data_IF_709364193689
#
_entry.id   IF_709364193689
#
_cell.length_a   1.000
_cell.length_b   1.000
_cell.length_c   1.000
_cell.angle_alpha   90.00
_cell.angle_beta   90.00
_cell.angle_gamma   90.00
#
_symmetry.space_group_name_H-M   'P 1'
#
loop_
_entity.id
_entity.type
_entity.pdbx_description
1 polymer ?
#
# COMPACT_ATOMS: atom_id res chain seq x y z
N UNK A 1 6.50 1.03 24.71
CA UNK A 1 7.05 2.18 24.27
C UNK A 1 7.38 2.18 22.53
N UNK A 2 7.34 3.00 22.44
CA UNK A 2 7.77 3.84 20.96
C UNK A 2 9.00 3.76 20.22
N UNK A 3 8.97 2.54 19.22
CA UNK A 3 10.09 2.37 18.57
C UNK A 3 10.22 3.39 17.04
N UNK A 4 11.26 4.52 17.53
CA UNK A 4 11.68 5.35 16.39
C UNK A 4 13.09 4.60 15.07
N UNK A 5 13.58 3.50 15.35
CA UNK A 5 14.11 2.16 14.66
C UNK A 5 13.15 1.84 13.72
N UNK A 6 12.05 0.99 14.31
CA UNK A 6 10.91 0.65 13.91
C UNK A 6 9.98 1.42 12.51
N UNK A 7 9.82 2.69 12.85
CA UNK A 7 8.81 3.51 12.63
C UNK A 7 9.73 3.68 11.27
N UNK A 8 11.10 4.46 11.42
CA UNK A 8 12.35 4.85 10.83
C UNK A 8 12.30 3.46 9.59
N UNK A 9 12.45 2.20 9.81
CA UNK A 9 12.28 0.99 8.72
C UNK A 9 11.00 1.29 8.24
N UNK A 10 9.78 1.25 8.69
CA UNK A 10 8.92 1.15 7.44
C UNK A 10 8.13 1.99 7.12
N UNK A 11 8.66 3.53 7.24
CA UNK A 11 8.85 4.85 6.16
C UNK A 11 9.63 4.47 5.75
N UNK A 12 10.99 3.79 5.81
CA UNK A 12 12.38 3.53 4.66
C UNK A 12 11.68 2.97 3.52
N UNK A 13 10.23 1.88 3.58
CA UNK A 13 10.36 0.61 2.87
C UNK A 13 9.36 1.24 2.02
N UNK A 14 8.10 1.88 3.03
CA UNK A 14 7.02 2.67 2.11
C UNK A 14 7.31 3.84 1.32
N UNK A 15 8.11 4.41 1.71
CA UNK A 15 9.01 5.45 0.76
C UNK A 15 9.69 4.77 -0.40
N UNK A 16 10.49 3.67 -0.39
CA UNK A 16 11.14 3.20 -1.72
C UNK A 16 9.83 2.63 -2.62
N UNK A 17 9.25 2.08 -2.02
CA UNK A 17 7.95 1.54 -2.48
C UNK A 17 7.43 2.06 -3.40
N UNK A 18 6.97 3.67 -2.84
CA UNK A 18 6.16 4.62 -3.62
C UNK A 18 6.86 5.14 -4.36
N UNK A 19 8.15 5.75 -3.92
CA UNK A 19 8.99 6.56 -4.75
C UNK A 19 9.76 6.03 -6.00
N UNK A 20 10.65 5.03 -5.41
CA UNK A 20 11.21 4.17 -6.57
C UNK A 20 10.11 3.07 -7.36
N UNK A 21 9.56 2.32 -6.63
CA UNK A 21 9.26 1.22 -7.10
C UNK A 21 8.27 1.32 -7.82
N UNK A 22 7.00 2.14 -7.63
CA UNK A 22 5.90 2.36 -8.21
C UNK A 22 5.96 3.69 -9.37
N UNK A 23 6.27 4.78 -8.60
CA UNK A 23 6.62 5.80 -9.43
C UNK A 23 7.95 6.23 -10.39
N UNK A 24 9.26 5.67 -9.87
CA UNK A 24 10.33 5.74 -10.19
C UNK A 24 10.57 5.05 -11.11
N UNK A 25 10.36 3.63 -11.07
CA UNK A 25 10.50 2.39 -11.82
C UNK A 25 9.41 2.92 -13.21
N UNK A 26 8.32 2.55 -13.02
CA UNK A 26 7.31 2.71 -14.07
C UNK A 26 7.56 4.37 -15.17
N UNK A 27 7.90 5.10 -14.36
CA UNK A 27 8.04 6.29 -15.16
C UNK A 27 9.33 6.41 -16.28
N UNK A 28 10.85 5.63 -15.43
CA UNK A 28 12.04 5.46 -16.44
C UNK A 28 11.73 4.72 -17.29
N UNK A 29 10.63 3.72 -17.36
CA UNK A 29 10.88 2.42 -18.62
C UNK A 29 9.47 3.58 -19.44
N UNK A 30 9.00 4.29 -19.31
CA UNK A 30 7.64 4.94 -19.55
C UNK A 30 6.58 3.88 -19.92
N UNK A 31 6.47 3.27 -18.87
CA UNK A 31 5.51 2.58 -18.61
C UNK A 31 5.23 1.27 -19.44
N UNK A 32 6.17 0.96 -20.48
CA UNK A 32 6.43 0.01 -21.21
C UNK A 32 6.72 -0.90 -20.35
N UNK A 33 5.12 -1.78 -20.41
CA UNK A 33 5.24 -3.49 -19.33
C UNK A 33 6.16 -4.33 -19.84
N UNK A 34 6.66 -4.29 -20.96
CA UNK A 34 7.67 -5.52 -21.41
C UNK A 34 8.81 -5.02 -21.20
N UNK A 35 9.33 -3.63 -20.83
CA UNK A 35 10.69 -3.47 -20.00
C UNK A 35 10.77 -3.72 -18.54
N UNK A 36 9.81 -3.65 -17.91
CA UNK A 36 9.63 -3.82 -16.36
C UNK A 36 9.03 -4.97 -15.72
N UNK A 37 8.46 -6.18 -16.80
CA UNK A 37 7.42 -7.43 -16.16
C UNK A 37 8.11 -8.53 -15.48
N UNK A 38 9.22 -8.15 -15.71
CA UNK A 38 9.68 -9.03 -13.96
C UNK A 38 9.96 -8.57 -12.90
N UNK A 39 10.17 -7.29 -13.00
CA UNK A 39 9.59 -6.90 -11.66
C UNK A 39 8.13 -7.44 -10.52
N UNK A 40 7.39 -7.19 -11.33
CA UNK A 40 5.78 -7.67 -10.86
C UNK A 40 5.95 -9.53 -10.33
N UNK A 41 6.67 -10.19 -11.90
CA UNK A 41 6.91 -11.60 -11.43
C UNK A 41 7.74 -11.51 -10.35
N UNK A 42 8.56 -11.10 -9.97
CA UNK A 42 9.61 -11.45 -8.62
C UNK A 42 9.02 -11.12 -7.64
N UNK A 43 7.76 -9.64 -7.87
CA UNK A 43 7.19 -9.62 -6.48
C UNK A 43 6.12 -10.64 -6.26
N UNK A 44 5.65 -11.37 -6.72
CA UNK A 44 4.52 -12.69 -6.74
C UNK A 44 5.47 -13.86 -6.37
N UNK A 45 6.41 -14.05 -6.97
CA UNK A 45 7.20 -14.78 -6.35
C UNK A 45 7.72 -14.90 -4.73
N UNK A 46 8.07 -13.86 -4.53
CA UNK A 46 8.94 -13.66 -3.34
C UNK A 46 7.76 -13.42 -2.59
N UNK A 47 6.90 -12.93 -2.54
CA UNK A 47 5.44 -13.04 -1.51
C UNK A 47 4.67 -14.41 -1.66
N UNK A 48 4.85 -15.58 -2.50
CA UNK A 48 4.80 -16.82 -2.69
C UNK A 48 5.46 -17.61 -1.94
N UNK A 49 6.84 -16.94 -1.57
CA UNK A 49 8.14 -18.05 -0.99
C UNK A 49 8.46 -17.40 0.66
N UNK A 50 7.52 -16.39 0.74
CA UNK A 50 8.34 -16.10 2.25
C UNK A 50 8.16 -16.39 3.15
N UNK A 51 6.78 -17.91 3.01
CA UNK A 51 6.54 -18.47 4.46
C UNK A 51 7.79 -19.62 4.23
N UNK A 52 8.58 -19.67 3.19
CA UNK A 52 9.07 -21.12 2.96
C UNK A 52 10.58 -20.87 3.78
N UNK A 53 11.45 -21.70 4.61
CA UNK A 53 13.15 -21.53 5.43
C UNK A 53 13.57 -22.15 4.06
N UNK A 54 14.74 -20.98 3.93
CA UNK A 54 16.04 -21.80 2.78
C UNK A 54 17.03 -21.83 3.47
N UNK A 55 17.61 -22.86 3.86
CA UNK A 55 18.94 -22.82 4.16
C UNK A 55 19.31 -21.79 5.80
N UNK A 56 20.26 -21.21 5.59
CA UNK A 56 20.54 -20.16 6.53
C UNK A 56 19.55 -18.81 6.74
N UNK A 57 18.62 -19.04 5.98
CA UNK A 57 17.34 -17.79 6.20
C UNK A 57 16.09 -18.39 6.64
N UNK A 58 16.39 -19.12 7.82
CA UNK A 58 15.20 -19.90 8.52
C UNK A 58 14.50 -19.19 9.91
N UNK A 59 14.93 -17.28 9.81
CA UNK A 59 13.80 -16.92 10.97
C UNK A 59 13.93 -15.31 9.81
N UNK A 60 12.74 -15.28 9.96
CA UNK A 60 12.20 -14.30 9.49
C UNK A 60 13.18 -12.49 9.84
N UNK A 61 13.93 -12.18 10.71
CA UNK A 61 14.97 -11.34 11.33
C UNK A 61 15.46 -11.79 10.69
N UNK A 62 16.27 -13.02 9.77
CA UNK A 62 17.29 -12.73 8.77
C UNK A 62 16.72 -12.70 7.19
N UNK A 63 15.45 -13.01 7.08
CA UNK A 63 15.09 -12.89 5.86
C UNK A 63 14.80 -11.44 5.43
N UNK A 64 14.26 -10.63 6.58
CA UNK A 64 14.49 -9.50 6.51
C UNK A 64 15.48 -8.50 6.28
N UNK A 65 15.97 -8.84 6.88
CA UNK A 65 18.06 -8.32 6.50
C UNK A 65 18.03 -8.54 5.15
N UNK A 66 18.54 -9.90 4.71
CA UNK A 66 18.53 -10.24 3.64
C UNK A 66 18.14 -9.67 2.47
N UNK A 67 17.05 -9.67 2.15
CA UNK A 67 15.93 -9.48 1.22
C UNK A 67 16.04 -7.84 0.83
N UNK A 68 16.00 -6.95 2.30
CA UNK A 68 16.34 -5.54 1.96
C UNK A 68 17.60 -5.14 1.53
N UNK A 69 18.71 -6.07 1.80
CA UNK A 69 19.69 -5.76 1.78
C UNK A 69 19.97 -6.65 0.58
N UNK A 70 19.68 -7.43 -0.62
CA UNK A 70 19.40 -7.12 -1.67
C UNK A 70 18.59 -6.38 -2.31
N UNK A 71 17.49 -5.59 -1.41
CA UNK A 71 17.06 -4.21 -2.29
C UNK A 71 18.30 -2.86 -2.54
N UNK A 72 18.93 -2.85 -1.00
CA UNK A 72 20.63 -1.57 -1.35
C UNK A 72 21.13 -2.11 -2.16
N UNK A 73 21.51 -3.30 -2.50
CA UNK A 73 22.71 -3.72 -4.00
C UNK A 73 21.48 -3.57 -5.07
N UNK A 74 20.40 -3.57 -5.58
CA UNK A 74 19.89 -3.26 -6.41
C UNK A 74 19.65 -1.86 -6.64
N UNK A 75 19.20 -1.32 -5.48
CA UNK A 75 19.24 0.03 -5.61
C UNK A 75 21.01 1.15 -6.30
N UNK A 76 22.09 0.44 -6.39
CA UNK A 76 22.78 0.37 -6.87
C UNK A 76 22.86 1.12 -8.47
N UNK A 77 22.15 -0.14 -8.75
CA UNK A 77 21.74 0.49 -10.37
C UNK A 77 20.95 1.32 -10.50
N UNK A 78 19.82 1.75 -10.21
CA UNK A 78 19.06 2.41 -10.53
C UNK A 78 19.73 4.02 -11.05
N UNK A 79 18.92 4.38 -12.07
CA UNK A 79 18.19 4.10 -12.75
C UNK A 79 18.30 3.03 -13.77
N UNK A 80 19.22 2.43 -14.26
CA UNK A 80 19.95 1.63 -15.37
C UNK A 80 19.63 0.50 -15.10
N UNK A 81 18.00 -0.20 -14.68
CA UNK A 81 18.05 -1.57 -14.43
C UNK A 81 17.66 -1.87 -15.61
N UNK A 82 18.49 -3.59 -15.55
CA UNK A 82 18.16 -4.65 -16.67
C UNK A 82 17.07 -5.43 -15.96
N UNK A 83 16.64 -6.43 -16.58
CA UNK A 83 15.12 -7.00 -16.35
C UNK A 83 15.68 -8.17 -14.97
N UNK A 84 17.32 -8.48 -15.09
CA UNK A 84 17.97 -9.47 -14.25
C UNK A 84 17.42 -8.80 -12.54
N UNK A 85 18.34 -7.36 -12.64
CA UNK A 85 17.98 -6.93 -11.23
C UNK A 85 16.68 -6.13 -11.16
N UNK A 86 15.79 -6.07 -12.05
CA UNK A 86 14.67 -5.95 -11.67
C UNK A 86 13.86 -6.85 -11.30
N UNK A 87 13.81 -7.91 -11.73
CA UNK A 87 13.65 -9.49 -10.78
C UNK A 87 14.03 -9.77 -9.93
N UNK A 88 15.28 -9.50 -8.94
CA UNK A 88 15.67 -9.88 -7.72
C UNK A 88 15.31 -8.17 -6.98
N UNK A 89 14.54 -7.25 -7.63
CA UNK A 89 14.33 -5.87 -6.89
C UNK A 89 12.60 -6.58 -6.26
N UNK A 90 12.26 -7.16 -7.58
CA UNK A 90 10.87 -7.44 -7.40
C UNK A 90 10.87 -8.74 -5.83
N UNK A 91 11.09 -9.79 -6.21
CA UNK A 91 11.79 -11.03 -5.35
C UNK A 91 11.96 -10.31 -4.01
N UNK A 92 12.55 -9.15 -3.58
CA UNK A 92 12.62 -8.58 -2.77
C UNK A 92 11.81 -7.70 -1.98
N UNK A 93 11.18 -7.16 -3.22
CA UNK A 93 10.16 -5.96 -2.14
C UNK A 93 8.60 -7.31 -2.02
N UNK A 94 8.40 -7.94 -2.78
CA UNK A 94 7.71 -9.55 -2.43
C UNK A 94 7.96 -10.32 -0.93
N UNK A 95 9.40 -10.43 -0.97
CA UNK A 95 9.58 -10.83 0.50
C UNK A 95 9.40 -10.28 1.82
N UNK A 96 9.79 -8.72 1.34
CA UNK A 96 9.72 -8.00 2.35
C UNK A 96 8.70 -7.70 2.83
N UNK A 97 7.17 -7.13 1.55
CA UNK A 97 5.91 -7.20 2.16
C UNK A 97 5.32 -7.70 3.25
N UNK A 98 4.92 -9.13 3.28
CA UNK A 98 4.42 -9.90 4.18
C UNK A 98 5.41 -9.92 5.36
N UNK A 99 6.33 -9.69 5.44
CA UNK A 99 7.04 -10.00 6.83
C UNK A 99 7.59 -8.42 7.20
N UNK A 100 7.33 -7.32 6.59
CA UNK A 100 7.10 -6.06 7.10
C UNK A 100 5.46 -5.95 8.18
N UNK A 101 4.32 -6.56 7.06
CA UNK A 101 3.06 -6.76 7.57
C UNK A 101 3.30 -7.44 9.04
N UNK A 102 3.82 -8.56 9.34
CA UNK A 102 3.44 -9.58 10.20
C UNK A 102 4.42 -8.29 11.39
N UNK A 103 5.30 -7.63 11.34
CA UNK A 103 6.17 -7.11 12.28
C UNK A 103 5.70 -5.72 12.94
N UNK A 104 4.22 -5.44 11.89
CA UNK A 104 3.97 -4.65 12.06
C UNK A 104 2.71 -4.52 13.30
N UNK A 105 1.86 -6.28 13.65
CA UNK A 105 1.03 -6.59 14.58
C UNK A 105 1.49 -5.61 15.54
N UNK A 106 0.40 -4.88 16.13
CA UNK A 106 -0.21 -4.21 17.13
C UNK A 106 0.89 -3.29 17.75
N UNK A 107 1.33 -2.68 16.37
CA UNK A 107 1.94 -1.13 16.61
C UNK A 107 1.70 -0.25 15.67
N UNK A 108 0.41 -0.01 15.86
CA UNK A 108 -0.36 0.73 15.25
C UNK A 108 -0.01 2.63 14.92
N UNK A 109 0.31 3.26 16.22
CA UNK A 109 0.85 4.20 16.35
C UNK A 109 2.01 3.96 15.24
N UNK A 110 3.18 3.49 15.24
CA UNK A 110 4.43 3.33 14.69
C UNK A 110 4.14 3.52 13.10
N UNK A 111 3.44 2.53 13.07
CA UNK A 111 2.54 2.43 11.64
C UNK A 111 2.19 3.86 11.09
N UNK A 112 1.61 4.53 12.01
CA UNK A 112 0.55 5.42 11.73
C UNK A 112 1.68 7.01 11.64
N UNK A 113 2.83 6.85 12.17
CA UNK A 113 3.84 8.07 11.90
C UNK A 113 4.48 7.64 11.12
N UNK A 114 4.73 6.41 10.87
CA UNK A 114 5.73 5.77 9.73
C UNK A 114 5.09 6.12 8.52
N UNK A 115 3.57 5.96 7.94
CA UNK A 115 2.90 6.79 6.94
C UNK A 115 2.61 7.77 6.82
N UNK A 116 2.74 8.77 8.23
CA UNK A 116 2.36 9.84 7.53
C UNK A 116 3.57 10.55 7.53
N UNK A 117 5.09 9.98 8.04
CA UNK A 117 6.12 10.22 7.24
C UNK A 117 6.29 10.48 5.41
N UNK A 118 5.97 8.84 5.21
CA UNK A 118 5.53 8.42 4.03
C UNK A 118 4.96 9.30 2.96
N UNK A 119 4.11 9.67 3.16
CA UNK A 119 3.35 10.35 2.34
C UNK A 119 4.15 12.06 2.79
N UNK A 120 4.28 12.48 3.48
CA UNK A 120 5.02 13.67 3.82
C UNK A 120 5.95 13.70 2.83
N UNK A 121 7.02 12.98 2.98
CA UNK A 121 8.16 12.64 2.17
C UNK A 121 7.90 12.66 0.61
N UNK A 122 6.97 11.72 0.39
CA UNK A 122 6.37 11.26 -0.97
C UNK A 122 5.69 12.50 -1.62
N UNK A 123 4.69 13.11 -1.30
CA UNK A 123 4.11 14.05 -1.53
C UNK A 123 5.30 15.40 -1.70
N UNK A 124 6.33 15.45 -1.08
CA UNK A 124 7.52 16.53 -1.28
C UNK A 124 8.33 16.24 -2.96
N UNK A 125 8.63 15.12 -2.65
CA UNK A 125 9.49 14.73 -3.55
C UNK A 125 8.92 13.81 -5.16
N UNK A 126 7.39 14.09 -5.30
CA UNK A 126 7.02 13.95 -5.80
C UNK A 126 7.52 14.15 -7.37
N UNK A 127 7.68 15.53 -7.52
CA UNK A 127 7.49 16.08 -8.97
C UNK A 127 9.24 15.79 -9.05
N UNK A 128 10.19 15.09 -7.90
CA UNK A 128 11.43 14.74 -8.45
C UNK A 128 11.92 13.95 -9.91
N UNK A 129 12.07 13.81 -10.46
CA UNK A 129 12.61 13.67 -11.77
C UNK A 129 13.17 12.37 -11.23
N UNK A 130 12.31 11.06 -12.38
CA UNK A 130 12.46 9.62 -11.69
C UNK A 130 13.63 9.16 -12.33
N UNK A 131 14.52 9.69 -13.16
CA UNK A 131 15.86 9.32 -13.71
C UNK A 131 17.34 9.76 -12.91
N UNK A 132 16.45 10.98 -11.72
CA UNK A 132 17.47 11.30 -10.60
C UNK A 132 17.55 10.68 -9.36
N UNK A 133 16.88 10.10 -8.73
CA UNK A 133 16.08 9.54 -8.16
C UNK A 133 17.15 8.61 -7.29
N UNK A 134 18.59 7.62 -8.14
CA UNK A 134 19.56 7.07 -7.88
C UNK A 134 19.78 7.22 -6.13
N UNK A 135 20.31 8.67 -5.77
CA UNK A 135 20.84 8.68 -4.63
C UNK A 135 19.75 8.52 -3.20
N UNK A 136 18.18 9.00 -3.98
CA UNK A 136 17.04 8.66 -2.65
C UNK A 136 16.72 7.30 -2.93
N UNK A 137 17.15 6.15 -3.69
CA UNK A 137 17.12 4.71 -3.56
C UNK A 137 17.64 3.78 -2.94
N UNK A 138 19.12 5.14 -2.80
CA UNK A 138 20.56 4.16 -2.03
C UNK A 138 20.07 4.64 -0.61
N UNK A 139 19.87 5.80 -0.22
CA UNK A 139 19.85 6.41 0.88
C UNK A 139 18.30 5.41 1.80
N UNK A 140 17.43 5.32 0.90
CA UNK A 140 16.12 4.75 1.51
C UNK A 140 16.53 3.39 1.62
N UNK A 141 17.04 2.55 1.22
CA UNK A 141 17.04 1.56 1.26
C UNK A 141 18.41 1.06 1.85
N UNK A 142 19.17 2.33 2.14
CA UNK A 142 20.48 1.69 3.39
C UNK A 142 20.02 1.58 4.90
N UNK A 143 19.46 3.40 5.04
CA UNK A 143 18.27 3.20 6.39
C UNK A 143 17.29 1.60 6.81
N UNK A 144 16.91 1.62 5.28
CA UNK A 144 15.87 0.22 5.73
C UNK A 144 16.72 -0.68 6.18
N UNK A 145 17.96 -0.97 5.52
CA UNK A 145 18.86 -1.81 6.12
C UNK A 145 19.53 -1.72 7.36
N UNK A 146 20.07 -0.84 7.91
CA UNK A 146 20.26 -0.46 8.75
C UNK A 146 19.44 -0.81 10.12
N UNK A 147 18.03 -0.35 9.92
CA UNK A 147 16.64 -0.44 11.16
C UNK A 147 16.77 -1.85 11.01
N UNK A 148 16.80 -3.00 9.69
CA UNK A 148 16.26 -4.32 9.99
C UNK A 148 17.40 -4.93 10.96
N UNK A 149 18.44 -4.55 11.34
CA UNK A 149 19.21 -5.44 12.29
C UNK A 149 18.59 -5.46 13.55
N UNK A 150 17.65 -4.08 13.91
CA UNK A 150 17.28 -4.12 15.18
C UNK A 150 15.67 -4.50 15.50
N UNK A 151 14.98 -5.42 14.20
CA UNK A 151 14.09 -5.45 14.40
C UNK A 151 13.65 -6.52 15.68
N UNK A 152 15.10 -7.27 15.94
CA UNK A 152 15.00 -8.31 17.29
C UNK A 152 14.39 -7.88 18.37
N UNK A 153 14.78 -6.62 18.41
CA UNK A 153 14.66 -5.71 19.93
C UNK A 153 13.23 -5.28 20.09
N UNK A 154 12.05 -5.49 19.29
CA UNK A 154 10.75 -5.17 19.33
C UNK A 154 10.20 -5.56 20.66
N UNK A 155 9.89 -4.89 21.79
CA UNK A 155 8.96 -5.20 22.76
C UNK A 155 8.19 -6.35 22.38
N UNK A 156 7.73 -7.48 23.00
CA UNK A 156 6.61 -8.57 22.82
C UNK A 156 5.57 -7.94 23.14
N UNK A 157 4.69 -8.07 22.42
CA UNK A 157 3.01 -7.45 22.77
C UNK A 157 2.67 -8.27 24.25
N UNK A 158 2.53 -6.97 24.90
CA UNK A 158 1.95 -7.53 25.89
C UNK A 158 0.49 -8.22 25.99
N UNK A 159 0.03 -8.11 24.85
CA UNK A 159 -1.17 -8.66 24.50
C UNK A 159 -1.59 -10.05 23.88
N UNK A 160 -1.75 -11.11 23.93
CA UNK A 160 -2.10 -11.97 22.72
C UNK A 160 -3.64 -11.22 21.86
N UNK A 161 -3.26 -10.47 20.60
CA UNK A 161 -4.32 -10.08 19.65
C UNK A 161 -4.96 -11.26 19.05
N UNK A 162 -6.14 -11.61 19.18
CA UNK A 162 -6.65 -12.60 18.82
C UNK A 162 -6.59 -13.06 17.69
N UNK A 163 -6.16 -13.91 16.70
CA UNK A 163 -6.25 -14.07 15.35
C UNK A 163 -7.78 -14.09 14.72
N UNK A 164 -7.85 -12.85 14.14
CA UNK A 164 -9.60 -12.72 13.33
C UNK A 164 -9.27 -13.89 12.34
N UNK A 165 -10.46 -14.07 11.56
CA UNK A 165 -10.53 -14.70 10.31
C UNK A 165 -10.55 -13.79 9.45
N UNK A 166 -10.26 -13.97 8.13
CA UNK A 166 -10.38 -12.88 6.92
C UNK A 166 -11.36 -13.56 6.22
N UNK A 167 -12.59 -12.97 5.96
CA UNK A 167 -13.71 -13.43 5.15
C UNK A 167 -13.22 -13.28 3.83
N UNK A 168 -13.19 -13.92 2.80
CA UNK A 168 -13.23 -13.98 1.72
C UNK A 168 -13.69 -12.60 1.15
N UNK A 169 -14.72 -12.05 1.55
CA UNK A 169 -15.27 -10.63 0.96
C UNK A 169 -14.35 -9.42 1.58
N UNK A 170 -13.67 -9.83 2.81
CA UNK A 170 -12.66 -8.80 3.11
C UNK A 170 -11.21 -8.42 1.88
N UNK A 171 -10.93 -9.42 2.15
CA UNK A 171 -10.00 -9.82 1.02
C UNK A 171 -10.43 -9.36 -0.56
N UNK A 172 -11.25 -9.58 -1.08
CA UNK A 172 -11.54 -8.94 -2.11
C UNK A 172 -12.00 -7.61 -2.21
N UNK A 173 -12.54 -7.40 -0.98
CA UNK A 173 -12.62 -5.64 -0.88
C UNK A 173 -11.59 -4.37 -1.13
N UNK A 174 -10.81 -5.38 0.06
CA UNK A 174 -8.75 -5.13 -0.28
C UNK A 174 -8.34 -4.76 -1.21
N UNK A 175 -8.40 -5.79 -2.42
CA UNK A 175 -7.90 -5.95 -3.49
C UNK A 175 -8.78 -4.79 -4.55
N UNK A 176 -9.95 -4.67 -4.28
CA UNK A 176 -10.62 -3.54 -4.93
C UNK A 176 -10.43 -2.25 -5.02
N UNK A 177 -10.15 -2.38 -3.42
CA UNK A 177 -9.74 -0.38 -3.24
C UNK A 177 -8.20 -0.61 -3.54
N UNK A 178 -6.86 -1.82 -3.75
CA UNK A 178 -5.43 -1.26 -4.53
C UNK A 178 -6.02 -1.20 -6.01
N UNK A 179 -6.75 -1.97 -6.49
CA UNK A 179 -7.07 -1.58 -8.12
C UNK A 179 -7.59 -0.02 -8.12
N UNK A 180 -8.83 0.54 -7.07
CA UNK A 180 -8.77 1.79 -7.50
C UNK A 180 -8.27 2.39 -7.18
N UNK A 181 -7.49 2.56 -6.45
CA UNK A 181 -6.03 3.61 -5.98
C UNK A 181 -5.08 3.69 -6.95
N UNK A 182 -4.48 2.12 -7.61
CA UNK A 182 -3.69 2.28 -8.69
C UNK A 182 -4.15 3.02 -9.83
N UNK A 183 -5.65 2.47 -9.79
CA UNK A 183 -6.54 3.37 -11.62
C UNK A 183 -6.01 4.39 -11.47
N UNK A 184 -6.97 5.28 -9.87
CA UNK A 184 -7.11 6.64 -10.16
C UNK A 184 -5.57 7.50 -9.75
N UNK A 185 -4.61 6.70 -9.64
CA UNK A 185 -3.60 7.03 -9.35
C UNK A 185 -2.62 7.32 -10.54
N UNK A 186 -2.36 6.79 -11.01
CA UNK A 186 -1.81 6.40 -12.79
C UNK A 186 -2.55 7.07 -13.89
N UNK A 187 -4.23 7.10 -13.79
CA UNK A 187 -4.79 7.97 -14.84
C UNK A 187 -4.22 9.29 -14.29
N UNK A 188 -4.41 9.99 -13.30
CA UNK A 188 -3.87 11.29 -12.53
C UNK A 188 -2.60 11.86 -12.78
N UNK A 189 -1.54 10.76 -12.63
CA UNK A 189 -0.25 11.11 -13.19
C UNK A 189 0.19 10.98 -14.65
N UNK A 190 -0.95 10.72 -15.54
CA UNK A 190 -0.40 10.78 -17.19
C UNK A 190 -1.17 12.18 -17.77
N UNK A 191 -2.69 12.44 -17.26
CA UNK A 191 -3.06 13.36 -17.87
C UNK A 191 -2.88 15.14 -17.54
N UNK A 192 -2.62 15.62 -18.16
CA UNK A 192 -2.30 17.09 -18.34
C UNK A 192 -3.83 17.45 -17.79
N UNK A 193 -5.20 17.52 -18.33
CA UNK A 193 -6.01 17.71 -18.35
C UNK A 193 -6.26 18.22 -16.54
N UNK A 194 -6.59 17.39 -15.74
CA UNK A 194 -6.51 17.77 -14.27
C UNK A 194 -5.33 17.46 -13.51
N UNK A 195 -4.47 17.70 -13.63
CA UNK A 195 -3.09 17.84 -13.18
C UNK A 195 -3.18 18.34 -11.22
N UNK A 196 -3.49 17.03 -10.16
CA UNK A 196 -3.34 17.62 -8.86
C UNK A 196 -2.35 16.91 -8.57
N UNK A 197 -0.96 16.58 -9.02
CA UNK A 197 0.32 16.20 -8.54
C UNK A 197 1.21 16.82 -8.58
N UNK A 198 1.12 17.92 -9.96
CA UNK A 198 2.36 18.65 -10.22
C UNK A 198 1.80 19.98 -10.37
N UNK A 199 0.74 20.69 -9.59
CA UNK A 199 0.45 21.61 -9.62
C UNK A 199 0.91 22.57 -7.99
N UNK A 200 0.14 24.02 -7.65
CA UNK A 200 0.38 24.46 -6.61
C UNK A 200 -0.40 23.80 -5.67
N UNK A 201 -1.09 22.79 -5.62
CA UNK A 201 -1.93 21.70 -4.89
C UNK A 201 -0.88 21.22 -3.83
N UNK A 202 0.28 20.85 -4.11
CA UNK A 202 0.91 19.79 -2.97
C UNK A 202 0.58 19.91 -1.77
N UNK A 203 0.49 21.25 -1.05
CA UNK A 203 1.16 21.42 0.37
C UNK A 203 -0.91 20.74 0.42
N UNK A 204 -1.94 21.11 -0.07
CA UNK A 204 -3.49 20.59 0.13
C UNK A 204 -3.32 18.99 0.30
N UNK A 205 -2.22 18.44 -0.73
CA UNK A 205 -2.32 17.16 -0.77
C UNK A 205 -1.45 16.25 0.79
N UNK A 206 -0.51 17.15 0.78
CA UNK A 206 0.16 16.97 2.02
C UNK A 206 -0.98 17.06 3.50
N UNK A 207 -1.45 18.09 3.81
CA UNK A 207 -2.24 18.39 4.65
C UNK A 207 -3.16 17.19 4.56
N UNK A 208 -4.30 16.92 3.52
CA UNK A 208 -5.46 15.70 3.52
C UNK A 208 -4.57 14.15 3.48
N UNK A 209 -3.19 13.31 2.97
CA UNK A 209 -2.61 12.83 3.63
C UNK A 209 -2.78 12.63 4.57
N UNK A 210 -2.04 13.64 6.06
CA UNK A 210 -2.01 13.86 7.43
C UNK A 210 -3.24 13.86 7.99
N UNK A 211 -4.07 14.50 7.20
CA UNK A 211 -5.38 14.28 8.11
C UNK A 211 -6.26 13.13 7.76
N UNK A 212 -6.16 11.99 6.87
CA UNK A 212 -6.94 10.72 6.21
C UNK A 212 -5.90 9.94 7.20
N UNK A 213 -4.48 9.94 7.07
CA UNK A 213 -4.02 8.87 8.25
C UNK A 213 -4.43 9.19 9.66
N UNK A 214 -4.63 10.60 10.58
CA UNK A 214 -5.10 10.97 11.50
C UNK A 214 -6.16 10.35 11.77
N UNK A 215 -7.19 10.95 10.91
CA UNK A 215 -8.55 10.06 10.88
C UNK A 215 -8.36 8.75 11.30
N UNK A 216 -7.80 8.13 10.25
CA UNK A 216 -7.81 6.92 9.94
C UNK A 216 -7.23 6.13 11.87
N UNK A 217 -6.58 6.77 12.28
CA UNK A 217 -5.47 6.28 13.16
C UNK A 217 -6.72 6.67 14.41
N UNK A 218 -7.47 7.89 14.46
CA UNK A 218 -7.67 7.71 15.78
C UNK A 218 -9.21 7.07 15.57
N UNK A 219 -10.05 7.10 14.12
CA UNK A 219 -11.36 6.21 14.39
C UNK A 219 -10.89 4.99 13.95
N UNK A 220 -9.73 4.02 14.76
CA UNK A 220 -9.28 2.56 14.12
C UNK A 220 -10.28 1.71 14.43
N UNK A 221 -11.01 2.10 15.78
CA UNK A 221 -11.42 1.14 16.55
C UNK A 221 -13.27 1.47 17.07
N UNK A 222 -13.35 2.77 16.80
CA UNK A 222 -14.58 3.41 16.49
C UNK A 222 -15.54 3.08 15.72
N UNK A 223 -14.63 3.14 14.49
CA UNK A 223 -15.38 2.88 13.21
C UNK A 223 -15.15 1.69 12.72
N UNK A 224 -15.00 0.33 13.31
CA UNK A 224 -14.43 -0.49 12.88
C UNK A 224 -15.26 -1.24 11.64
N UNK A 225 -16.56 -1.46 11.90
CA UNK A 225 -17.74 -2.35 11.18
C UNK A 225 -18.08 -1.37 10.08
N UNK A 226 -17.31 0.17 9.91
CA UNK A 226 -18.06 0.98 8.81
C UNK A 226 -16.81 1.24 8.15
N UNK A 227 -15.74 1.17 8.17
CA UNK A 227 -14.52 1.55 7.43
C UNK A 227 -14.78 1.06 5.80
N UNK A 228 -15.03 -0.37 5.39
CA UNK A 228 -15.48 -0.59 3.97
C UNK A 228 -16.50 0.14 3.62
N UNK A 229 -17.38 0.50 4.15
CA UNK A 229 -18.32 1.33 3.67
C UNK A 229 -17.64 2.93 3.14
N UNK A 230 -17.01 3.35 4.41
CA UNK A 230 -16.65 4.69 4.40
C UNK A 230 -15.38 4.55 2.78
N UNK A 231 -14.37 3.94 2.96
CA UNK A 231 -13.36 3.71 1.97
C UNK A 231 -14.32 3.48 0.63
N UNK A 232 -15.17 2.77 0.32
CA UNK A 232 -16.22 2.63 -1.13
C UNK A 232 -16.68 4.46 -1.54
N UNK A 233 -17.09 4.39 -0.24
CA UNK A 233 -17.89 6.07 -0.84
C UNK A 233 -16.83 7.30 -0.98
N UNK A 234 -15.54 6.90 0.00
CA UNK A 234 -14.34 8.00 -0.49
C UNK A 234 -14.01 7.81 -2.00
N UNK A 235 -13.52 6.80 -2.22
CA UNK A 235 -13.66 6.28 -3.88
C UNK A 235 -14.39 6.78 -4.48
N UNK A 236 -16.14 6.35 -4.40
CA UNK A 236 -16.59 6.55 -5.68
C UNK A 236 -16.57 8.08 -5.54
N UNK A 237 -16.42 9.23 -4.38
CA UNK A 237 -16.35 10.75 -4.39
C UNK A 237 -15.55 11.06 -5.45
N UNK A 238 -14.01 10.25 -4.91
CA UNK A 238 -12.94 10.44 -5.98
C UNK A 238 -13.01 10.68 -7.17
N UNK A 239 -13.75 8.95 -7.56
CA UNK A 239 -13.96 9.31 -9.43
C UNK A 239 -14.93 10.29 -9.87
N UNK A 240 -15.88 10.51 -8.85
CA UNK A 240 -17.18 11.52 -9.08
C UNK A 240 -16.19 12.86 -9.43
N UNK A 241 -15.87 13.54 -8.38
CA UNK A 241 -14.46 14.57 -8.61
C UNK A 241 -13.79 14.61 -9.81
N UNK A 242 -12.93 13.42 -9.98
CA UNK A 242 -12.15 13.05 -11.17
C UNK A 242 -13.14 13.86 -12.85
N UNK A 243 -14.10 12.77 -12.68
CA UNK A 243 -15.29 12.84 -13.70
C UNK A 243 -15.85 14.31 -13.76
N UNK A 244 -15.82 14.99 -12.97
CA UNK A 244 -16.64 16.44 -12.88
C UNK A 244 -15.27 17.53 -13.44
N UNK A 245 -14.22 17.06 -13.36
CA UNK A 245 -13.13 17.91 -13.67
C UNK A 245 -12.58 18.76 -12.15
N UNK A 246 -13.02 18.40 -11.26
CA UNK A 246 -12.47 18.88 -9.92
C UNK A 246 -11.51 19.08 -9.29
N UNK A 247 -10.62 19.58 -9.88
CA UNK A 247 -9.10 19.21 -9.39
C UNK A 247 -8.60 19.78 -8.02
N UNK A 248 -9.07 20.58 -7.40
CA UNK A 248 -8.83 21.36 -6.12
C UNK A 248 -9.57 20.63 -4.56
N UNK A 249 -10.97 20.41 -5.36
CA UNK A 249 -11.43 18.80 -4.12
C UNK A 249 -11.10 17.38 -4.47
N UNK A 250 -10.69 17.41 -5.70
CA UNK A 250 -9.64 16.01 -5.78
C UNK A 250 -9.07 16.19 -5.21
N UNK A 251 -7.89 17.03 -5.00
CA UNK A 251 -6.78 17.14 -4.10
C UNK A 251 -6.47 17.30 -2.83
N UNK A 252 -8.06 17.41 -2.16
CA UNK A 252 -8.32 17.68 -0.99
C UNK A 252 -8.80 15.49 -0.73
N UNK A 253 -9.62 15.31 -1.58
CA UNK A 253 -10.32 13.98 -1.09
C UNK A 253 -9.52 12.89 -1.07
N UNK A 254 -9.11 12.68 -2.23
CA UNK A 254 -8.24 11.43 -2.65
C UNK A 254 -6.85 11.15 -1.98
N UNK A 255 -6.21 12.49 -1.56
CA UNK A 255 -4.87 12.59 -0.74
C UNK A 255 -5.56 11.56 0.81
N UNK A 256 -6.66 12.19 1.16
CA UNK A 256 -7.34 11.17 2.44
C UNK A 256 -7.93 10.00 2.00
N UNK A 257 -8.48 9.60 0.99
CA UNK A 257 -8.68 7.93 0.27
C UNK A 257 -7.50 7.52 0.94
N UNK A 258 -6.37 7.37 0.49
CA UNK A 258 -5.00 7.09 -0.10
C UNK A 258 -4.79 6.63 1.19
N UNK A 259 -4.19 7.69 2.29
CA UNK A 259 -3.98 7.63 3.58
C UNK A 259 -4.39 7.10 4.38
N UNK A 260 -5.98 6.79 4.08
CA UNK A 260 -6.90 6.20 5.40
C UNK A 260 -7.27 4.92 5.23
N UNK A 261 -7.32 4.67 3.76
CA UNK A 261 -7.25 2.59 3.44
C UNK A 261 -6.35 2.37 3.48
N UNK A 262 -5.15 2.84 3.47
CA UNK A 262 -3.69 1.70 3.49
C UNK A 262 -3.34 1.45 4.70
N UNK A 263 -3.44 2.72 5.94
CA UNK A 263 -3.82 2.45 7.16
C UNK A 263 -4.54 1.37 7.80
N UNK A 264 -6.09 1.27 7.08
CA UNK A 264 -6.85 0.08 7.58
C UNK A 264 -7.08 -0.97 7.38
N UNK A 265 -5.94 -1.07 5.86
CA UNK A 265 -5.39 -2.20 5.24
C UNK A 265 -4.48 -2.69 5.97
N UNK A 266 -3.45 -2.11 6.49
CA UNK A 266 -2.11 -2.62 6.98
C UNK A 266 -3.00 -2.96 8.58
N UNK A 267 -3.58 -2.13 9.13
CA UNK A 267 -3.60 -3.12 10.57
C UNK A 267 -4.57 -3.90 10.59
N UNK A 268 -5.49 -4.16 9.70
CA UNK A 268 -6.37 -5.70 9.04
C UNK A 268 -5.42 -6.96 8.84
N UNK A 269 -4.38 -6.42 7.80
CA UNK A 269 -3.56 -7.85 7.66
C UNK A 269 -2.46 -8.43 9.21
N UNK A 270 -1.80 -6.95 9.51
CA UNK A 270 -1.10 -7.10 10.79
C UNK A 270 -1.96 -7.69 11.93
N UNK A 271 -3.06 -7.83 11.59
CA UNK A 271 -3.62 -8.73 12.77
C UNK A 271 -3.32 -10.20 12.34
N UNK A 272 -3.28 -11.19 11.30
CA UNK A 272 -2.53 -11.98 10.53
C UNK A 272 -1.30 -12.49 11.11
N UNK A 273 -1.61 -13.56 11.59
CA UNK A 273 0.35 -14.11 12.02
C UNK A 273 0.74 -15.19 11.06
N UNK A 274 0.09 -15.56 10.23
CA UNK A 274 0.36 -16.47 9.02
C UNK A 274 0.74 -15.97 7.20
N UNK A 275 2.45 -16.03 7.72
CA UNK A 275 3.10 -15.40 6.14
C UNK A 275 2.30 -16.46 5.29
N UNK A 276 1.98 -17.65 5.03
CA UNK A 276 1.99 -17.81 3.93
C UNK A 276 0.58 -17.21 3.36
N UNK A 277 -0.77 -17.08 4.37
CA UNK A 277 -1.42 -16.59 3.57
C UNK A 277 -1.63 -15.07 3.52
N UNK A 278 -0.75 -14.34 4.09
CA UNK A 278 -0.47 -12.83 4.18
C UNK A 278 0.62 -12.77 2.37
N UNK A 279 1.46 -13.72 2.10
CA UNK A 279 1.75 -14.03 1.16
C UNK A 279 1.06 -14.15 -0.05
N UNK A 280 0.03 -14.84 -0.32
CA UNK A 280 -1.35 -15.23 -0.80
C UNK A 280 -1.80 -14.01 -0.97
N UNK A 281 -2.47 -13.07 0.22
CA UNK A 281 -3.38 -11.78 -0.01
C UNK A 281 -2.48 -10.90 -0.76
N UNK A 282 -1.27 -10.61 -0.27
CA UNK A 282 -0.07 -9.78 -1.11
C UNK A 282 -0.59 -10.05 -2.99
N UNK A 283 -0.20 -11.07 -2.99
CA UNK A 283 -0.38 -11.95 -4.52
C UNK A 283 -2.09 -10.68 -5.01
N UNK A 284 -2.55 -11.37 -4.04
CA UNK A 284 -3.67 -10.85 -4.93
C UNK A 284 -3.96 -9.30 -5.01
N UNK A 285 -3.78 -8.60 -4.04
CA UNK A 285 -3.90 -7.07 -3.40
C UNK A 285 -3.16 -6.71 -4.17
N UNK A 286 -1.75 -6.59 -3.46
CA UNK A 286 -0.75 -5.72 -4.89
C UNK A 286 0.05 -6.20 -5.69
N UNK A 287 -0.16 -7.64 -6.07
CA UNK A 287 0.90 -7.79 -7.70
C UNK A 287 -0.56 -7.69 -8.26
N UNK A 288 -1.90 -8.29 -8.08
CA UNK A 288 -2.29 -8.86 -9.16
C UNK A 288 -3.40 -7.29 -9.10
N UNK A 289 -4.31 -6.82 -8.16
CA UNK A 289 -4.98 -5.56 -8.26
C UNK A 289 -4.52 -4.16 -8.69
N UNK A 290 -3.37 -4.33 -7.64
CA UNK A 290 -2.80 -2.79 -8.21
C UNK A 290 -1.84 -2.88 -9.48
N UNK A 291 -1.95 -4.27 -10.08
CA UNK A 291 -1.08 -4.31 -11.25
C UNK A 291 -1.95 -3.98 -12.35
N UNK A 292 -3.68 -4.92 -12.07
CA UNK A 292 -4.71 -4.31 -12.77
C UNK A 292 -5.53 -2.87 -12.91
N UNK A 293 -5.02 -2.57 -11.75
CA UNK A 293 -5.35 -0.89 -11.78
C UNK A 293 -4.52 -0.06 -12.99
N UNK A 294 -3.27 -0.32 -12.90
CA UNK A 294 -2.29 0.60 -13.85
C UNK A 294 -2.70 -0.13 -15.48
N UNK A 295 -2.88 -1.11 -15.38
CA UNK A 295 -2.84 -1.65 -16.73
C UNK A 295 -4.12 -1.10 -17.13
N UNK A 296 -5.13 -0.95 -16.58
CA UNK A 296 -6.48 -0.23 -16.70
C UNK A 296 -6.49 1.24 -17.16
N UNK A 297 -4.93 1.89 -16.14
CA UNK A 297 -5.44 3.23 -16.39
C UNK A 297 -4.28 3.45 -17.49
N UNK A 298 -3.30 2.92 -18.31
CA UNK A 298 -2.48 2.61 -19.61
C UNK A 298 -3.47 2.36 -20.46
N UNK A 299 -4.47 1.29 -20.44
CA UNK A 299 -5.59 1.05 -21.22
C UNK A 299 -6.65 2.34 -21.40
N UNK A 300 -6.54 3.19 -20.92
CA UNK A 300 -7.77 4.33 -20.62
C UNK A 300 -8.46 3.92 -20.22
N UNK A 301 -9.12 2.84 -19.50
CA UNK A 301 -9.97 2.22 -18.89
C UNK A 301 -10.52 2.34 -17.27
N UNK A 302 -10.77 3.06 -17.67
CA UNK A 302 -10.79 4.17 -15.81
C UNK A 302 -12.37 3.93 -15.38
N UNK A 303 -13.44 3.80 -16.58
CA UNK A 303 -14.82 2.98 -16.24
C UNK A 303 -14.92 1.65 -15.60
N UNK A 304 -13.58 1.03 -15.59
CA UNK A 304 -13.87 -0.71 -14.91
C UNK A 304 -13.65 0.07 -13.35
N UNK A 305 -12.95 1.12 -13.30
CA UNK A 305 -13.08 1.47 -11.88
C UNK A 305 -14.14 1.90 -11.04
N UNK A 306 -15.32 2.64 -12.16
CA UNK A 306 -17.03 2.54 -11.49
C UNK A 306 -17.84 1.53 -11.72
N UNK A 307 -17.33 0.84 -12.51
CA UNK A 307 -18.10 -0.49 -12.17
C UNK A 307 -17.72 -1.58 -10.97
N UNK A 308 -16.49 -1.28 -10.59
CA UNK A 308 -16.39 -1.61 -9.34
C UNK A 308 -16.54 -0.85 -7.89
N UNK A 309 -16.63 0.31 -7.97
CA UNK A 309 -17.19 0.80 -6.93
C UNK A 309 -18.92 0.64 -7.10
N UNK A 310 -19.11 0.89 -8.36
CA UNK A 310 -20.94 0.30 -7.90
C UNK A 310 -21.24 -1.28 -7.13
N UNK A 311 -20.46 -2.32 -7.47
CA UNK A 311 -20.38 -3.35 -6.94
C UNK A 311 -19.77 -3.35 -5.37
N UNK A 312 -19.19 -2.36 -5.50
CA UNK A 312 -18.61 -2.32 -3.64
C UNK A 312 -19.61 -1.71 -2.49
N UNK A 313 -20.28 -0.91 -3.63
CA UNK A 313 -21.77 -0.02 -2.77
C UNK A 313 -22.13 -0.62 -2.71
N UNK A 314 -22.67 -1.50 -3.29
CA UNK A 314 -24.05 -2.68 -3.08
C UNK A 314 -23.97 -3.57 -2.63
N UNK A 315 -22.62 -4.17 -2.49
CA UNK A 315 -22.42 -5.24 -1.37
C UNK A 315 -22.56 -4.61 0.12
N UNK A 316 -22.04 -3.31 0.22
CA UNK A 316 -22.10 -2.37 1.30
C UNK A 316 -23.35 -2.60 1.97
N UNK A 317 -24.53 -2.56 1.30
CA UNK A 317 -25.78 -1.34 1.51
C UNK A 317 -26.49 -2.70 1.75
N UNK A 318 -25.97 -3.58 0.97
CA UNK A 318 -26.92 -5.09 1.27
C UNK A 318 -26.45 -5.44 2.38
N UNK A 319 -24.88 -6.03 3.00
CA UNK A 319 -24.86 -6.16 4.04
C UNK A 319 -25.48 -5.84 5.44
N UNK A 320 -25.25 -4.20 4.90
CA UNK A 320 -26.39 -2.98 5.81
C UNK A 320 -27.41 -3.57 6.52
N UNK A 321 -28.38 -4.28 5.32
CA UNK A 321 -29.54 -4.05 5.04
C UNK A 321 -29.94 -5.43 5.93
N UNK A 322 -29.22 -6.42 5.41
CA UNK A 322 -28.89 -8.16 5.93
C UNK A 322 -28.82 -7.69 7.59
N UNK A 323 -27.63 -6.99 8.26
CA UNK A 323 -27.50 -7.18 9.54
C UNK A 323 -28.59 -6.17 10.44
N UNK A 324 -29.21 -5.21 9.75
CA UNK A 324 -29.88 -4.58 10.16
C UNK A 324 -31.82 -5.64 10.40
N UNK A 325 -31.95 -6.24 9.30
CA UNK A 325 -33.03 -7.07 9.12
C UNK A 325 -32.60 -8.31 10.33
N UNK A 326 -31.42 -9.15 10.56
CA UNK A 326 -31.39 -9.73 11.53
C UNK A 326 -31.06 -9.19 12.62
N UNK A 327 -31.11 -8.46 12.89
CA UNK A 327 -30.90 -7.53 14.13
C UNK A 327 -32.89 -7.49 14.63
N UNK A 328 -32.95 -6.79 13.79
CA UNK A 328 -35.12 -6.89 13.98
C UNK A 328 -35.25 -7.80 14.01
N UNK A 329 -35.13 -9.03 13.60
CA UNK A 329 -35.75 -10.45 13.53
C UNK A 329 -35.28 -10.95 15.05
N UNK A 330 -34.14 -11.14 15.62
CA UNK A 330 -33.73 -11.43 17.06
C UNK A 330 -33.71 -10.79 18.00
N UNK A 331 -34.60 -9.24 17.89
CA UNK A 331 -35.00 -8.48 18.74
C UNK A 331 -36.79 -8.43 19.06
N UNK A 332 -37.36 -9.51 18.17
CA UNK A 332 -38.88 -10.00 18.19
C UNK A 332 -39.18 -10.97 19.14
N UNK A 333 -38.56 -11.82 19.99
CA UNK A 333 -38.62 -12.72 20.55
C UNK A 333 -38.14 -12.11 22.08
#
# INVERSE_FOLDING_TARGET
MFNALFTLFVASEFCYYLLIAQTGIIEVFHSDIQAFFTLPLGGILGSLLVYRSFGWLNTDQKKIIFFVGLQALCSLFYPSLNLVVLGALGVSLGMSAPLLIKFTKGRYTEIAIALGITYALATALFTYEPILRGNLAIALSLIAFTCSFFIHRLPALEQEIAPERLSIYAVLSMSIWAYLDSNLFETLSRTSDISIWRAETWHIILVFHLVGMGSAYLLRDTLKEHHSFIIAFLFALSYMLYAAREAVLLSMIYPFVISYYNFVILKRLSKFGNLRLLGVIMVFTGWIAGGGGLLSALGGYTYVGVIFICVLLCAEIYNFLYQTSQKRINNVY
#
